data_IF_198783491103
#
_entry.id   IF_198783491103
#
_cell.length_a   1.000
_cell.length_b   1.000
_cell.length_c   1.000
_cell.angle_alpha   90.00
_cell.angle_beta   90.00
_cell.angle_gamma   90.00
#
_symmetry.space_group_name_H-M   'P 1'
#
loop_
_entity.id
_entity.type
_entity.pdbx_description
1 polymer ?
#
# COMPACT_ATOMS: atom_id res chain seq x y z
N UNK A 1 7.18 -34.53 -44.25
CA UNK A 1 8.37 -34.44 -43.03
C UNK A 1 7.65 -32.91 -42.36
N UNK A 2 6.92 -33.37 -41.31
CA UNK A 2 6.23 -31.92 -40.15
C UNK A 2 7.59 -32.01 -39.39
N UNK A 3 7.62 -31.19 -39.66
CA UNK A 3 8.35 -30.28 -38.29
C UNK A 3 7.83 -30.35 -37.12
N UNK A 4 7.73 -30.65 -36.23
CA UNK A 4 7.26 -31.02 -35.04
C UNK A 4 7.79 -29.41 -34.53
N UNK A 5 7.91 -28.12 -34.32
CA UNK A 5 8.48 -27.11 -33.68
C UNK A 5 7.81 -27.90 -32.05
N UNK A 6 9.68 -28.26 -31.68
CA UNK A 6 9.39 -28.15 -30.24
C UNK A 6 8.70 -26.60 -29.57
N UNK A 7 8.20 -26.63 -29.27
CA UNK A 7 7.65 -25.22 -28.22
C UNK A 7 8.82 -26.10 -27.05
N UNK A 8 10.14 -25.27 -26.80
CA UNK A 8 11.13 -25.44 -25.74
C UNK A 8 9.83 -24.20 -24.92
N UNK A 9 9.88 -24.85 -23.60
CA UNK A 9 9.38 -24.32 -22.43
C UNK A 9 10.07 -23.09 -22.28
N UNK A 10 9.34 -21.80 -21.99
CA UNK A 10 10.32 -20.71 -21.88
C UNK A 10 10.75 -20.57 -20.62
N UNK A 11 12.31 -20.61 -20.68
CA UNK A 11 12.97 -20.54 -19.46
C UNK A 11 13.76 -19.46 -19.48
N UNK A 12 14.00 -18.69 -18.59
CA UNK A 12 15.13 -17.86 -18.19
C UNK A 12 15.66 -18.37 -16.45
N UNK A 13 16.92 -18.16 -16.64
CA UNK A 13 17.47 -18.47 -15.48
C UNK A 13 18.29 -17.20 -15.06
N UNK A 14 18.75 -16.72 -13.55
CA UNK A 14 19.28 -15.83 -12.73
C UNK A 14 19.66 -16.23 -11.34
N UNK A 15 20.11 -15.01 -10.82
CA UNK A 15 20.84 -15.36 -9.23
C UNK A 15 20.11 -13.39 -8.40
N UNK A 16 20.13 -13.73 -7.30
CA UNK A 16 19.90 -12.16 -6.71
C UNK A 16 20.72 -12.04 -6.55
N UNK A 17 21.15 -10.79 -6.93
CA UNK A 17 22.37 -9.54 -6.78
C UNK A 17 22.90 -9.42 -4.97
N UNK A 18 21.80 -8.64 -5.36
CA UNK A 18 21.67 -8.02 -3.83
C UNK A 18 19.81 -7.58 -3.06
N UNK A 19 19.61 -7.36 -1.90
CA UNK A 19 18.54 -6.78 -1.51
C UNK A 19 18.56 -5.28 -1.06
N UNK A 20 17.45 -4.33 -1.65
CA UNK A 20 16.96 -3.34 -1.74
C UNK A 20 16.92 -3.18 -0.31
N UNK A 21 16.82 -1.86 0.65
CA UNK A 21 16.22 -0.88 1.66
C UNK A 21 15.26 -1.90 2.31
N UNK A 22 14.20 -2.39 1.60
CA UNK A 22 13.03 -2.76 1.64
C UNK A 22 12.79 -4.34 1.60
N UNK A 23 14.10 -4.85 1.81
CA UNK A 23 14.30 -6.53 1.65
C UNK A 23 13.95 -6.84 0.14
N UNK A 24 13.75 -6.12 -0.87
CA UNK A 24 13.02 -7.46 -2.52
C UNK A 24 14.44 -7.31 -3.04
N UNK A 25 14.41 -8.64 -3.38
CA UNK A 25 15.59 -8.84 -4.21
C UNK A 25 16.03 -8.12 -5.82
N UNK A 26 16.61 -7.41 -6.21
CA UNK A 26 17.02 -7.29 -7.12
C UNK A 26 17.90 -8.14 -8.10
N UNK A 27 17.76 -8.49 -9.18
CA UNK A 27 18.31 -9.46 -10.47
C UNK A 27 18.99 -8.94 -11.16
N UNK A 28 19.40 -10.39 -11.01
CA UNK A 28 20.96 -10.53 -12.41
C UNK A 28 20.31 -10.51 -13.78
N UNK A 29 19.30 -10.58 -13.84
CA UNK A 29 18.76 -9.98 -15.30
C UNK A 29 17.96 -9.15 -15.41
N UNK A 30 17.45 -8.51 -16.38
CA UNK A 30 16.92 -7.47 -17.17
C UNK A 30 15.33 -7.73 -17.07
N UNK A 31 14.06 -6.69 -17.21
CA UNK A 31 13.11 -6.96 -17.67
C UNK A 31 13.04 -7.49 -19.39
N UNK A 32 14.05 -6.45 -20.06
CA UNK A 32 14.04 -6.45 -21.81
C UNK A 32 14.54 -8.34 -21.59
N UNK A 33 15.60 -8.78 -20.81
CA UNK A 33 15.90 -10.26 -20.90
C UNK A 33 14.72 -10.84 -20.76
N UNK A 34 14.03 -11.24 -19.89
CA UNK A 34 12.37 -11.63 -19.95
C UNK A 34 11.48 -11.53 -20.54
N UNK A 35 11.18 -10.25 -21.53
CA UNK A 35 9.99 -9.71 -22.20
C UNK A 35 11.15 -10.70 -23.81
N UNK A 36 12.44 -10.95 -24.13
CA UNK A 36 13.07 -11.45 -25.03
C UNK A 36 13.02 -13.11 -25.16
N UNK A 37 13.03 -13.29 -24.18
CA UNK A 37 12.42 -14.99 -23.31
C UNK A 37 10.99 -15.23 -24.12
N UNK A 38 10.26 -14.21 -24.22
CA UNK A 38 8.87 -14.96 -25.10
C UNK A 38 7.77 -14.37 -23.49
N UNK A 39 8.19 -13.93 -22.18
CA UNK A 39 7.05 -13.55 -21.41
C UNK A 39 6.64 -12.24 -21.78
N UNK A 40 5.33 -11.79 -21.11
CA UNK A 40 4.97 -9.91 -20.80
C UNK A 40 4.15 -9.73 -19.59
N UNK A 41 3.89 -8.67 -19.52
CA UNK A 41 3.34 -8.34 -18.46
C UNK A 41 2.12 -8.94 -18.17
N UNK A 42 1.45 -9.36 -16.89
CA UNK A 42 0.30 -10.32 -17.19
C UNK A 42 0.36 -11.52 -16.70
N UNK A 43 1.58 -11.96 -17.28
CA UNK A 43 1.74 -13.48 -17.18
C UNK A 43 1.77 -13.94 -16.08
N UNK A 44 1.07 -15.44 -15.56
CA UNK A 44 2.05 -16.09 -14.21
C UNK A 44 2.81 -17.02 -14.40
N UNK A 45 4.03 -16.57 -14.03
CA UNK A 45 4.80 -17.12 -13.75
C UNK A 45 5.23 -18.51 -12.49
N UNK A 46 5.56 -19.63 -12.87
CA UNK A 46 6.25 -20.39 -11.58
C UNK A 46 7.61 -20.05 -12.17
N UNK A 47 8.15 -19.46 -10.55
CA UNK A 47 9.76 -19.32 -10.42
C UNK A 47 10.32 -20.14 -9.13
N UNK A 48 11.52 -21.00 -9.46
CA UNK A 48 12.04 -22.02 -8.93
C UNK A 48 13.39 -21.43 -8.61
N UNK A 49 13.33 -21.29 -6.91
CA UNK A 49 14.50 -21.19 -6.67
C UNK A 49 15.33 -22.41 -5.48
N UNK A 50 16.54 -22.38 -5.93
CA UNK A 50 17.16 -23.17 -5.87
C UNK A 50 17.42 -23.87 -4.34
N UNK A 51 17.04 -22.77 -3.22
CA UNK A 51 17.02 -23.41 -1.69
C UNK A 51 15.38 -23.24 -1.38
N UNK A 52 14.88 -22.29 -1.52
CA UNK A 52 13.78 -21.89 -1.27
C UNK A 52 12.43 -22.43 -1.81
N UNK A 53 12.83 -23.05 -2.82
CA UNK A 53 11.78 -23.90 -3.79
C UNK A 53 10.66 -23.00 -4.58
N UNK A 54 9.85 -23.45 -5.29
CA UNK A 54 8.89 -23.24 -6.45
C UNK A 54 7.89 -22.36 -5.73
N UNK A 55 7.79 -20.80 -6.38
CA UNK A 55 6.84 -20.00 -5.78
C UNK A 55 6.32 -19.37 -7.29
N UNK A 56 4.97 -19.33 -7.11
CA UNK A 56 3.98 -18.21 -8.27
C UNK A 56 3.72 -17.41 -7.88
N UNK A 57 4.39 -16.12 -9.27
CA UNK A 57 4.16 -15.00 -8.69
C UNK A 57 3.93 -14.50 -10.47
N UNK A 58 3.00 -13.28 -10.79
CA UNK A 58 2.99 -12.40 -11.59
C UNK A 58 4.26 -11.85 -11.90
N UNK A 59 4.63 -11.75 -13.72
CA UNK A 59 5.03 -10.55 -14.08
C UNK A 59 4.18 -9.21 -14.14
N UNK A 60 5.02 -7.85 -13.34
CA UNK A 60 4.01 -6.82 -13.34
C UNK A 60 4.73 -5.86 -13.27
N UNK A 61 4.06 -4.52 -13.53
CA UNK A 61 4.59 -3.34 -13.95
C UNK A 61 4.82 -1.95 -12.25
N UNK A 62 3.82 -2.93 -11.43
CA UNK A 62 3.96 -2.59 -10.19
C UNK A 62 3.92 -3.37 -9.46
N UNK A 63 4.34 -3.31 -8.12
CA UNK A 63 3.78 -5.04 -7.19
C UNK A 63 2.82 -4.32 -6.34
N UNK A 64 2.73 -3.12 -6.73
CA UNK A 64 0.88 -2.81 -5.99
C UNK A 64 -0.19 -3.91 -6.56
N UNK A 65 0.13 -4.38 -7.82
CA UNK A 65 -0.73 -4.87 -8.58
C UNK A 65 -1.50 -5.77 -8.35
N UNK A 66 -0.80 -7.12 -7.04
CA UNK A 66 -0.74 -8.06 -6.76
C UNK A 66 -1.73 -8.13 -4.91
N UNK A 67 -2.14 -6.80 -5.06
CA UNK A 67 -3.07 -6.35 -3.62
C UNK A 67 -1.98 -7.03 -2.40
N UNK A 68 -2.48 -6.64 -1.14
CA UNK A 68 -1.57 -6.99 0.11
C UNK A 68 -1.25 -8.15 0.49
N UNK A 69 0.70 -8.60 0.70
CA UNK A 69 0.99 -9.77 0.62
C UNK A 69 1.32 -10.88 -0.67
N UNK A 70 0.68 -10.06 -1.56
CA UNK A 70 0.81 -10.71 -2.94
C UNK A 70 2.68 -10.40 -3.79
N UNK A 71 3.06 -11.92 -4.20
CA UNK A 71 4.22 -11.67 -4.58
C UNK A 71 3.89 -11.62 -6.31
N UNK A 72 5.05 -10.99 -6.65
CA UNK A 72 5.56 -10.31 -7.72
C UNK A 72 6.74 -10.45 -8.54
N UNK A 73 6.87 -10.68 -9.32
CA UNK A 73 8.16 -9.85 -10.52
C UNK A 73 7.99 -8.57 -10.96
N UNK A 74 8.35 -7.65 -10.65
CA UNK A 74 8.22 -6.44 -10.67
C UNK A 74 9.23 -5.63 -11.50
N UNK A 75 8.69 -5.02 -12.70
CA UNK A 75 9.82 -4.18 -13.43
C UNK A 75 8.81 -2.63 -13.02
N UNK A 76 9.31 -2.28 -12.03
CA UNK A 76 8.49 -0.80 -11.95
C UNK A 76 8.63 0.28 -12.80
N UNK A 77 7.49 0.53 -12.62
CA UNK A 77 6.88 1.60 -13.55
C UNK A 77 7.30 1.29 -15.10
N UNK A 78 7.82 0.24 -15.32
CA UNK A 78 7.90 -0.45 -16.69
C UNK A 78 9.34 0.07 -17.70
N UNK A 79 10.48 0.49 -16.66
CA UNK A 79 11.54 1.72 -17.01
C UNK A 79 12.71 0.57 -17.45
N UNK A 80 12.92 -0.76 -16.84
CA UNK A 80 13.82 -1.79 -16.74
C UNK A 80 15.09 -1.54 -15.83
N UNK A 81 15.05 -0.06 -15.40
CA UNK A 81 16.09 0.09 -14.22
C UNK A 81 15.61 -0.11 -12.79
N UNK A 82 14.51 -0.64 -12.23
CA UNK A 82 13.68 -1.51 -10.89
C UNK A 82 13.52 -2.83 -11.57
N UNK A 83 14.25 -3.60 -11.52
CA UNK A 83 13.87 -5.20 -11.67
C UNK A 83 13.76 -6.11 -10.23
N UNK A 84 13.22 -6.91 -9.85
CA UNK A 84 12.77 -7.39 -8.49
C UNK A 84 11.81 -8.08 -8.34
N UNK A 85 12.38 -9.07 -7.00
CA UNK A 85 11.04 -9.80 -6.68
C UNK A 85 10.65 -9.14 -5.97
N UNK A 86 9.21 -9.20 -5.65
CA UNK A 86 8.67 -8.32 -4.17
C UNK A 86 7.63 -8.96 -3.57
N UNK A 87 7.25 -8.63 -2.69
CA UNK A 87 5.90 -9.03 -1.83
C UNK A 87 5.28 -7.72 -1.81
N UNK A 88 4.05 -7.75 -1.93
CA UNK A 88 3.34 -5.71 -1.40
C UNK A 88 3.13 -5.94 -0.36
N UNK A 89 3.23 -4.69 0.05
CA UNK A 89 3.40 -4.29 1.73
C UNK A 89 3.91 -5.26 2.69
N UNK A 90 5.24 -5.83 2.32
CA UNK A 90 5.97 -6.86 2.78
C UNK A 90 7.41 -6.98 2.68
N UNK A 91 8.19 -7.24 3.76
CA UNK A 91 9.40 -7.66 3.24
C UNK A 91 9.79 -9.10 2.81
N UNK A 92 10.68 -8.63 1.18
CA UNK A 92 10.42 -10.60 0.87
C UNK A 92 11.47 -11.21 1.17
N UNK A 93 12.31 -11.31 1.36
CA UNK A 93 13.63 -11.87 2.19
C UNK A 93 13.43 -11.73 3.24
N UNK A 94 12.04 -11.32 4.13
CA UNK A 94 11.96 -11.97 5.60
C UNK A 94 10.66 -12.91 5.65
N UNK A 95 10.09 -12.74 4.14
CA UNK A 95 9.27 -13.96 4.24
C UNK A 95 9.12 -14.79 3.18
N UNK A 96 9.69 -14.85 2.48
CA UNK A 96 9.73 -15.78 1.22
C UNK A 96 11.16 -16.69 1.56
N UNK A 97 12.38 -15.67 1.76
CA UNK A 97 13.39 -16.14 2.06
C UNK A 97 14.47 -15.22 0.83
N UNK A 98 15.75 -16.01 0.06
CA UNK A 98 16.60 -15.69 -0.23
C UNK A 98 17.27 -15.00 0.11
N UNK A 99 18.83 -14.57 -0.41
CA UNK A 99 19.88 -13.81 -0.24
C UNK A 99 20.95 -13.46 -1.42
N UNK A 100 21.77 -12.83 -1.88
CA UNK A 100 22.14 -12.62 -2.68
C UNK A 100 23.54 -13.70 -3.17
N UNK A 101 23.37 -14.06 -4.62
CA UNK A 101 24.07 -15.68 -4.89
C UNK A 101 23.01 -16.56 -5.38
N UNK A 102 21.96 -16.75 -4.90
CA UNK A 102 20.65 -17.50 -4.89
C UNK A 102 20.16 -17.42 -6.22
N UNK A 103 19.88 -19.02 -6.93
CA UNK A 103 19.62 -19.19 -8.21
C UNK A 103 18.30 -19.24 -8.22
N UNK A 104 18.19 -18.70 -9.12
CA UNK A 104 16.18 -18.68 -9.77
C UNK A 104 16.50 -18.90 -11.28
N UNK A 105 15.21 -19.96 -11.45
CA UNK A 105 14.68 -20.44 -12.89
C UNK A 105 12.84 -20.07 -13.29
N UNK A 106 12.43 -19.07 -13.96
CA UNK A 106 11.70 -18.81 -14.39
C UNK A 106 11.11 -19.38 -15.42
N UNK A 107 9.78 -19.82 -15.71
CA UNK A 107 8.78 -20.92 -16.44
C UNK A 107 7.26 -20.11 -16.49
N UNK A 108 7.05 -20.50 -17.81
CA UNK A 108 5.48 -20.11 -17.84
C UNK A 108 4.57 -21.19 -17.34
N UNK A 109 3.80 -20.13 -16.36
CA UNK A 109 3.08 -21.77 -15.73
C UNK A 109 1.53 -21.04 -16.56
N UNK A 110 1.29 -19.52 -16.98
CA UNK A 110 0.23 -19.24 -17.81
C UNK A 110 -0.21 -18.04 -18.37
N UNK A 111 0.28 -18.16 -19.76
CA UNK A 111 0.28 -17.23 -20.42
C UNK A 111 -1.44 -16.45 -20.13
N UNK A 112 -0.54 -14.60 -19.86
CA UNK A 112 -1.89 -13.83 -19.80
C UNK A 112 -2.70 -14.15 -18.90
N UNK A 113 -2.49 -15.36 -17.22
CA UNK A 113 -2.90 -15.58 -16.26
C UNK A 113 -3.32 -14.35 -15.38
N UNK A 114 -2.46 -13.03 -15.59
CA UNK A 114 -3.16 -12.63 -14.65
C UNK A 114 -3.14 -10.88 -15.35
N UNK A 115 -3.24 -10.89 -16.35
CA UNK A 115 -3.74 -9.73 -17.48
C UNK A 115 -4.89 -9.13 -17.28
N UNK A 116 -5.78 -9.66 -16.76
CA UNK A 116 -7.24 -8.86 -16.38
C UNK A 116 -6.80 -7.32 -15.17
N UNK A 117 -6.20 -8.34 -13.93
CA UNK A 117 -5.67 -7.28 -13.14
C UNK A 117 -4.87 -6.31 -13.43
N UNK A 118 -3.85 -7.16 -14.29
CA UNK A 118 -2.91 -6.15 -14.60
C UNK A 118 -3.84 -4.68 -15.14
N UNK A 119 -4.44 -5.07 -16.15
CA UNK A 119 -4.97 -3.85 -16.99
C UNK A 119 -5.88 -3.19 -15.97
N UNK A 120 -6.89 -3.40 -14.84
CA UNK A 120 -7.57 -3.04 -14.40
C UNK A 120 -6.47 -2.11 -13.57
N UNK A 121 -5.59 -2.32 -13.00
CA UNK A 121 -4.38 -1.43 -12.08
C UNK A 121 -3.85 -0.63 -12.88
N UNK A 122 -3.85 -0.23 -14.29
CA UNK A 122 -3.44 0.85 -14.95
C UNK A 122 -4.29 1.84 -15.10
N UNK A 123 -5.38 2.12 -14.18
CA UNK A 123 -6.10 3.01 -13.93
C UNK A 123 -5.29 4.11 -13.64
N UNK A 124 -5.66 5.97 -14.68
CA UNK A 124 -4.38 6.98 -14.33
C UNK A 124 -4.89 7.69 -12.94
N UNK A 125 -4.01 7.65 -12.29
CA UNK A 125 -3.78 8.51 -11.05
C UNK A 125 -3.99 9.85 -11.27
N UNK A 126 -4.44 10.30 -10.57
CA UNK A 126 -4.96 11.98 -10.92
C UNK A 126 -4.95 12.40 -9.24
N UNK A 127 -4.23 13.89 -9.22
CA UNK A 127 -4.31 14.80 -8.28
C UNK A 127 -5.28 15.86 -8.57
N UNK A 128 -5.27 16.04 -9.17
CA UNK A 128 -6.81 17.17 -10.13
C UNK A 128 -8.29 16.69 -9.07
N UNK A 129 -8.70 18.16 -8.62
CA UNK A 129 -10.04 17.99 -7.58
C UNK A 129 -11.17 17.56 -8.63
N UNK A 130 -11.15 18.46 -9.72
CA UNK A 130 -11.92 18.93 -11.02
C UNK A 130 -12.39 17.30 -11.75
N UNK A 131 -11.66 16.15 -11.59
CA UNK A 131 -11.60 15.10 -11.42
C UNK A 131 -12.52 13.78 -10.87
N UNK A 132 -13.26 14.60 -9.32
CA UNK A 132 -13.66 13.97 -8.40
C UNK A 132 -15.29 14.39 -8.20
N UNK A 133 -16.34 13.58 -7.96
CA UNK A 133 -17.50 13.87 -7.85
C UNK A 133 -17.60 14.57 -6.71
N UNK A 134 -16.50 14.62 -5.81
CA UNK A 134 -16.90 15.88 -4.08
C UNK A 134 -15.71 16.01 -3.81
N UNK A 135 -15.51 16.75 -2.88
CA UNK A 135 -14.31 16.70 -1.93
C UNK A 135 -13.68 15.71 -1.01
N UNK A 136 -15.25 15.12 -0.43
CA UNK A 136 -14.88 13.97 0.28
C UNK A 136 -14.35 12.82 -0.44
N UNK A 137 -15.21 12.50 -1.93
CA UNK A 137 -14.48 11.69 -2.29
C UNK A 137 -12.58 11.94 -2.95
N UNK A 138 -12.63 13.28 -3.19
CA UNK A 138 -10.91 13.79 -3.60
C UNK A 138 -10.11 13.56 -2.16
N UNK A 139 -10.98 14.12 -1.27
CA UNK A 139 -10.15 13.77 0.14
C UNK A 139 -10.31 12.17 0.68
N UNK A 140 -10.77 11.46 -0.06
CA UNK A 140 -10.90 10.43 0.65
C UNK A 140 -11.64 10.23 2.29
N UNK A 141 -12.15 11.44 2.10
CA UNK A 141 -12.64 11.76 3.90
C UNK A 141 -14.54 10.82 4.10
N UNK A 142 -14.73 9.43 4.44
CA UNK A 142 -15.62 9.34 4.99
C UNK A 142 -15.99 8.62 6.09
N UNK A 143 -17.38 8.45 6.94
CA UNK A 143 -17.45 7.56 8.00
C UNK A 143 -17.16 6.17 7.85
N UNK A 144 -16.58 5.40 8.81
CA UNK A 144 -16.71 4.01 8.78
C UNK A 144 -17.74 3.50 9.19
N UNK A 145 -18.57 2.82 8.55
CA UNK A 145 -19.94 2.59 9.19
C UNK A 145 -20.17 1.13 9.06
N UNK A 146 -19.61 0.28 9.76
CA UNK A 146 -20.06 -1.30 9.95
C UNK A 146 -20.72 -1.35 11.51
N UNK A 147 -20.90 -3.01 11.90
CA UNK A 147 -21.50 -3.27 13.25
C UNK A 147 -20.15 -2.99 14.39
N UNK A 148 -20.76 -2.57 15.00
CA UNK A 148 -20.04 -1.61 16.23
C UNK A 148 -19.36 -0.39 16.15
N UNK A 149 -19.85 0.09 15.10
CA UNK A 149 -19.26 1.61 14.32
C UNK A 149 -20.15 2.53 14.55
N UNK A 150 -20.80 3.53 15.55
CA UNK A 150 -21.44 4.28 15.60
C UNK A 150 -21.46 5.47 14.76
N UNK A 151 -22.68 6.15 13.96
CA UNK A 151 -22.17 6.96 13.31
C UNK A 151 -21.70 8.39 14.21
N UNK A 152 -20.57 8.66 13.45
CA UNK A 152 -20.21 10.07 13.74
C UNK A 152 -19.05 9.70 14.51
N UNK A 153 -18.35 8.47 14.96
CA UNK A 153 -17.33 8.09 15.87
C UNK A 153 -16.25 8.00 15.21
N UNK A 154 -16.22 7.40 13.65
CA UNK A 154 -14.82 7.16 13.39
C UNK A 154 -14.93 7.22 11.44
N UNK A 155 -13.68 7.99 11.30
CA UNK A 155 -13.62 8.93 10.28
C UNK A 155 -12.91 8.26 9.29
N UNK A 156 -12.51 8.32 8.19
CA UNK A 156 -10.96 7.69 7.42
C UNK A 156 -10.62 8.98 6.47
N UNK A 157 -9.64 9.01 6.15
CA UNK A 157 -8.84 10.14 4.85
C UNK A 157 -7.93 10.09 4.51
N UNK A 158 -7.47 10.82 3.62
CA UNK A 158 -6.39 11.06 3.42
C UNK A 158 -5.58 12.37 4.41
N UNK A 159 -4.29 12.02 4.18
CA UNK A 159 -3.74 12.96 5.00
C UNK A 159 -4.15 14.49 5.30
N UNK A 160 -4.69 15.41 6.44
CA UNK A 160 -4.78 16.54 6.36
C UNK A 160 -3.97 17.23 6.65
N UNK A 161 -2.67 16.86 7.29
CA UNK A 161 -1.03 17.35 7.34
C UNK A 161 -0.52 16.96 6.57
N UNK A 162 -0.42 16.94 4.90
CA UNK A 162 0.68 16.88 4.54
C UNK A 162 0.63 17.60 3.04
N UNK A 163 1.16 18.72 3.32
CA UNK A 163 0.99 19.56 2.08
C UNK A 163 2.50 19.05 1.06
N UNK A 164 2.92 18.20 1.38
CA UNK A 164 4.12 17.53 0.06
C UNK A 164 3.14 16.47 -0.56
N UNK A 165 3.28 15.41 -0.89
CA UNK A 165 2.74 14.11 -1.75
C UNK A 165 1.33 14.71 -2.02
N UNK A 166 0.13 15.42 -1.00
CA UNK A 166 -1.12 15.65 -1.11
C UNK A 166 -1.78 17.24 -1.60
N UNK A 167 -0.26 17.91 -2.11
CA UNK A 167 -0.37 19.37 -1.63
C UNK A 167 -1.98 19.95 -2.34
N UNK A 168 -2.30 18.95 -3.14
CA UNK A 168 -4.00 20.12 -3.72
C UNK A 168 -4.93 19.18 -3.02
N UNK A 169 -5.16 18.35 -1.92
CA UNK A 169 -6.12 17.17 -1.41
C UNK A 169 -5.99 17.57 0.44
N UNK A 170 -5.69 17.90 1.23
CA UNK A 170 -4.84 17.99 2.12
C UNK A 170 -5.48 19.00 3.02
N UNK A 171 -5.62 20.16 2.20
CA UNK A 171 -7.30 21.59 2.68
C UNK A 171 -8.35 20.67 2.86
N UNK A 172 -8.47 19.86 1.57
CA UNK A 172 -9.67 19.76 1.34
C UNK A 172 -10.00 18.81 2.65
N UNK A 173 -9.64 17.67 3.20
CA UNK A 173 -9.48 16.71 4.04
C UNK A 173 -9.41 17.79 5.78
N UNK A 174 -8.14 18.71 5.59
CA UNK A 174 -8.64 19.71 7.05
C UNK A 174 -10.23 20.10 6.69
N UNK A 175 -10.52 20.71 5.89
CA UNK A 175 -11.75 21.07 6.21
C UNK A 175 -12.66 20.33 6.70
N UNK A 176 -12.75 18.88 5.87
CA UNK A 176 -13.87 18.20 6.04
C UNK A 176 -13.96 17.11 7.66
N UNK A 177 -12.48 17.70 8.03
CA UNK A 177 -12.30 17.18 9.25
C UNK A 177 -12.95 18.19 10.81
N UNK A 178 -12.54 19.41 10.32
CA UNK A 178 -13.52 20.78 10.92
C UNK A 178 -15.08 20.33 10.93
N UNK A 179 -15.26 20.59 9.27
CA UNK A 179 -16.91 20.00 9.39
C UNK A 179 -17.31 18.71 10.17
N UNK A 180 -16.91 17.97 10.02
CA UNK A 180 -17.22 16.32 10.82
C UNK A 180 -16.75 16.88 12.44
N UNK A 181 -16.23 17.81 12.99
CA UNK A 181 -15.99 18.08 14.26
C UNK A 181 -15.23 17.20 14.82
N UNK A 182 -14.17 16.44 14.11
CA UNK A 182 -13.09 15.65 14.52
C UNK A 182 -12.57 16.11 16.00
N UNK A 183 -12.55 15.14 16.68
CA UNK A 183 -11.72 15.57 18.12
C UNK A 183 -10.75 14.84 18.41
N UNK A 184 -10.22 13.64 17.16
CA UNK A 184 -8.87 13.27 17.61
C UNK A 184 -7.93 12.47 16.29
N UNK A 185 -7.07 12.73 16.21
CA UNK A 185 -6.45 11.78 14.78
C UNK A 185 -4.88 11.13 15.16
N UNK A 186 -5.32 10.08 14.25
CA UNK A 186 -4.35 9.00 14.15
C UNK A 186 -3.74 9.19 12.68
N UNK A 187 -2.55 9.17 13.14
CA UNK A 187 -1.51 9.24 11.69
C UNK A 187 -0.45 8.17 11.11
N UNK A 188 -1.04 7.52 10.81
CA UNK A 188 -0.85 5.92 10.51
C UNK A 188 1.12 6.26 10.14
N UNK A 189 0.89 7.20 8.85
CA UNK A 189 2.14 7.48 8.30
C UNK A 189 3.40 8.32 8.41
N UNK A 190 3.24 9.03 8.94
CA UNK A 190 4.50 10.02 9.06
C UNK A 190 4.35 10.49 11.07
N UNK A 191 6.21 10.71 10.65
CA UNK A 191 6.33 10.86 12.19
C UNK A 191 6.43 12.59 12.74
N UNK A 192 6.09 12.92 13.72
CA UNK A 192 6.56 14.52 14.53
C UNK A 192 6.86 15.34 13.80
N UNK A 193 8.54 14.66 13.89
CA UNK A 193 9.53 15.31 12.25
C UNK A 193 9.06 15.93 11.34
N UNK A 194 8.12 14.61 10.85
CA UNK A 194 7.76 15.17 9.13
C UNK A 194 6.47 15.79 9.21
N UNK A 195 5.47 15.49 10.25
CA UNK A 195 4.57 16.27 10.40
C UNK A 195 4.84 18.11 10.69
N UNK A 196 6.05 18.07 11.36
CA UNK A 196 6.85 19.72 12.06
C UNK A 196 6.87 20.44 10.90
N UNK A 197 8.01 19.49 9.90
CA UNK A 197 8.39 20.23 8.33
C UNK A 197 7.06 20.16 7.26
N UNK A 198 6.31 19.30 7.38
CA UNK A 198 5.16 20.09 6.53
C UNK A 198 4.55 21.17 7.20
N UNK A 199 3.82 21.55 8.28
CA UNK A 199 3.18 22.25 8.61
C UNK A 199 4.14 23.58 8.80
N UNK A 200 5.16 23.82 8.68
CA UNK A 200 6.37 24.81 8.85
C UNK A 200 6.52 25.22 7.89
N UNK A 201 6.12 24.19 6.26
CA UNK A 201 6.40 24.71 4.84
C UNK A 201 5.41 25.89 4.20
N UNK A 202 6.53 26.60 3.87
CA UNK A 202 5.46 27.86 2.47
C UNK A 202 4.56 27.69 2.22
N UNK A 203 3.41 28.43 2.27
CA UNK A 203 2.07 28.16 1.27
C UNK A 203 0.90 26.77 2.21
N UNK A 204 1.39 26.67 3.56
CA UNK A 204 0.90 25.65 4.27
C UNK A 204 -0.43 26.57 4.57
N UNK A 205 -1.94 25.81 4.14
CA UNK A 205 -3.30 26.58 4.57
C UNK A 205 -3.92 25.77 5.39
N UNK A 206 -3.43 24.71 5.68
CA UNK A 206 -4.95 23.53 6.54
C UNK A 206 -4.25 24.40 8.31
N UNK A 207 -5.12 24.40 8.34
CA UNK A 207 -5.68 25.00 10.77
C UNK A 207 -5.96 24.31 10.87
N UNK A 208 -7.25 23.28 11.25
CA UNK A 208 -7.71 22.44 12.09
C UNK A 208 -6.97 21.00 12.68
N UNK A 209 -6.65 20.64 11.82
CA UNK A 209 -5.89 19.51 12.23
C UNK A 209 -4.84 19.85 13.00
N UNK A 210 -3.51 20.97 12.27
CA UNK A 210 -2.89 21.66 13.00
C UNK A 210 -2.93 22.13 14.54
N UNK A 211 -4.13 22.55 14.72
CA UNK A 211 -4.61 23.12 15.91
C UNK A 211 -4.50 21.41 16.35
N UNK A 212 -5.38 21.04 16.52
CA UNK A 212 -5.41 19.54 16.93
C UNK A 212 -3.96 18.79 17.62
N UNK A 213 -3.34 18.88 16.49
CA UNK A 213 -1.80 18.32 16.66
C UNK A 213 -0.81 19.32 17.79
N UNK A 214 -1.10 20.60 17.71
CA UNK A 214 -0.31 21.13 19.06
C UNK A 214 -1.34 20.82 19.98
N UNK A 215 -2.50 20.41 20.42
CA UNK A 215 -3.45 20.15 21.41
C UNK A 215 -3.01 19.10 21.84
N UNK A 216 -1.97 18.38 21.48
CA UNK A 216 -1.92 16.58 21.54
C UNK A 216 -2.89 15.57 21.39
N UNK A 217 -4.28 16.39 20.45
CA UNK A 217 -5.05 15.45 20.04
C UNK A 217 -4.80 14.74 18.48
N UNK A 218 -3.40 14.73 18.40
CA UNK A 218 -3.13 13.79 17.37
C UNK A 218 -1.78 12.54 17.58
N UNK A 219 -1.92 11.52 17.01
CA UNK A 219 -0.66 10.41 17.40
C UNK A 219 -0.42 10.35 16.13
N UNK A 220 0.91 10.39 15.62
CA UNK A 220 1.81 10.40 14.80
C UNK A 220 2.74 9.14 14.46
N UNK A 221 2.41 7.91 14.22
CA UNK A 221 3.31 6.38 14.29
C UNK A 221 4.18 6.23 13.11
N UNK A 222 4.39 6.83 12.16
CA UNK A 222 5.24 7.03 11.39
C UNK A 222 5.38 5.22 10.85
N UNK A 223 4.55 4.32 10.64
CA UNK A 223 4.02 2.66 10.35
C UNK A 223 4.92 3.24 8.61
N UNK A 224 5.62 2.03 8.61
CA UNK A 224 6.76 1.96 7.34
C UNK A 224 5.35 0.89 6.68
N UNK A 225 6.46 0.61 5.01
CA UNK A 225 5.66 -0.20 4.08
C UNK A 225 5.48 -1.28 4.30
N UNK A 226 6.07 -2.41 5.25
CA UNK A 226 5.90 -3.56 5.33
C UNK A 226 4.90 -3.28 6.72
N UNK A 227 3.81 -3.92 6.70
CA UNK A 227 2.74 -4.53 7.50
C UNK A 227 2.19 -5.21 8.52
N UNK A 228 3.80 -6.60 8.20
CA UNK A 228 3.59 -7.79 9.08
C UNK A 228 4.73 -7.33 10.16
N UNK A 229 5.60 -6.45 9.93
CA UNK A 229 6.50 -6.41 11.13
C UNK A 229 6.14 -6.36 12.57
N UNK A 230 7.22 -6.31 13.69
CA UNK A 230 6.54 -6.25 14.99
C UNK A 230 6.50 -4.79 15.15
N UNK A 231 7.44 -3.78 14.89
CA UNK A 231 7.55 -2.58 14.85
C UNK A 231 5.77 -2.00 14.49
N UNK A 232 5.13 -2.56 13.30
CA UNK A 232 4.06 -2.25 12.96
C UNK A 232 3.37 -2.55 13.90
N UNK A 233 2.94 -3.81 14.68
CA UNK A 233 2.22 -4.24 15.19
C UNK A 233 2.36 -3.23 16.73
N UNK A 234 3.39 -2.99 17.35
CA UNK A 234 3.73 -2.22 18.94
C UNK A 234 2.85 -0.93 18.37
N UNK A 235 3.33 0.22 16.76
CA UNK A 235 2.91 0.83 16.74
C UNK A 235 0.69 1.14 16.76
N UNK A 236 0.53 -0.06 15.84
CA UNK A 236 -0.91 -0.36 15.64
C UNK A 236 -1.63 -0.98 17.30
N UNK A 237 -0.85 -1.08 18.64
CA UNK A 237 -1.34 -1.03 19.27
C UNK A 237 -1.03 0.03 20.58
N UNK A 238 0.03 1.17 19.74
CA UNK A 238 0.19 2.14 20.59
C UNK A 238 -1.07 2.96 19.84
N UNK A 239 -1.45 2.99 18.98
CA UNK A 239 -2.72 3.55 18.38
C UNK A 239 -3.76 3.48 19.10
N UNK A 240 -4.42 2.04 19.17
CA UNK A 240 -5.41 2.00 19.99
C UNK A 240 -5.57 2.11 21.20
N UNK A 241 -4.37 2.02 22.22
CA UNK A 241 -4.11 2.55 23.12
C UNK A 241 -4.63 4.41 23.31
N UNK A 242 -3.86 4.93 22.65
CA UNK A 242 -3.95 6.10 21.95
C UNK A 242 -5.56 6.83 22.04
N UNK A 243 -6.45 5.88 21.30
CA UNK A 243 -7.98 6.23 20.91
C UNK A 243 -8.82 6.05 22.49
N UNK A 244 -8.52 4.60 23.04
CA UNK A 244 -8.92 4.19 24.33
C UNK A 244 -8.97 5.09 25.38
N UNK A 245 -7.57 6.14 25.55
CA UNK A 245 -7.06 6.87 26.66
C UNK A 245 -8.63 7.94 26.96
N UNK A 246 -8.56 8.36 28.68
CA UNK A 246 -9.54 9.30 28.94
C UNK A 246 -9.85 10.45 28.18
N UNK A 247 -8.63 11.09 27.63
CA UNK A 247 -8.56 12.24 27.37
C UNK A 247 -9.16 12.22 25.43
N UNK A 248 -8.97 11.04 24.96
CA UNK A 248 -8.94 10.89 23.45
C UNK A 248 -10.63 10.81 23.02
N UNK A 249 -11.15 11.37 22.44
CA UNK A 249 -12.61 11.26 22.14
C UNK A 249 -13.23 10.96 20.94
N UNK A 250 -14.13 10.43 20.65
CA UNK A 250 -14.75 10.49 18.87
C UNK A 250 -15.51 11.97 18.86
N UNK A 251 -15.46 12.25 17.58
CA UNK A 251 -15.25 11.85 16.40
C UNK A 251 -13.24 11.72 15.71
N UNK A 252 -13.37 10.27 15.69
CA UNK A 252 -11.64 9.86 15.33
C UNK A 252 -11.83 10.02 14.09
N UNK A 253 -10.80 10.71 13.55
CA UNK A 253 -9.73 10.37 11.98
C UNK A 253 -8.88 9.51 11.78
N UNK A 254 -8.83 8.40 11.07
CA UNK A 254 -7.87 7.58 10.41
C UNK A 254 -7.38 7.91 9.42
N UNK A 255 -5.74 8.06 9.34
CA UNK A 255 -5.29 8.51 7.80
C UNK A 255 -3.85 7.95 7.93
N UNK A 256 -3.74 7.58 6.47
CA UNK A 256 -2.02 8.10 5.86
C UNK A 256 -2.02 8.64 4.59
N UNK A 257 -1.16 8.73 3.85
CA UNK A 257 -0.69 9.53 2.83
C UNK A 257 -2.00 9.84 2.21
N UNK A 258 -2.83 8.40 1.68
CA UNK A 258 -3.90 8.52 0.83
C UNK A 258 -5.69 8.37 1.42
N UNK A 259 -5.17 7.67 2.34
CA UNK A 259 -6.37 7.40 3.13
C UNK A 259 -6.65 5.88 2.74
N UNK A 260 -5.86 4.83 1.96
CA UNK A 260 -6.50 3.61 1.26
C UNK A 260 -5.31 2.78 1.98
N UNK A 261 -4.16 2.33 1.78
CA UNK A 261 -3.30 1.32 2.50
C UNK A 261 -3.00 0.84 4.13
N UNK A 262 -1.87 1.56 4.85
CA UNK A 262 -2.63 1.64 5.75
C UNK A 262 -3.79 1.76 6.84
N UNK A 263 -4.12 2.75 6.26
CA UNK A 263 -5.80 3.48 6.78
C UNK A 263 -6.75 2.43 6.41
N UNK A 264 -6.86 1.72 5.68
CA UNK A 264 -7.88 0.61 5.61
C UNK A 264 -7.18 -0.45 6.08
N UNK A 265 -6.42 -1.53 6.47
CA UNK A 265 -6.19 -1.97 7.46
C UNK A 265 -6.16 -1.73 8.44
N UNK A 266 -6.04 -0.62 9.14
CA UNK A 266 -6.18 -0.30 10.31
C UNK A 266 -7.74 0.00 10.87
N UNK A 267 -8.59 0.36 9.93
CA UNK A 267 -10.02 0.63 9.89
C UNK A 267 -10.68 -1.13 9.81
N UNK A 268 -10.34 -1.76 9.07
CA UNK A 268 -10.36 -3.29 9.11
C UNK A 268 -10.54 -4.16 10.10
N UNK A 269 -9.25 -3.74 11.28
CA UNK A 269 -8.74 -3.90 12.51
C UNK A 269 -9.76 -3.60 12.91
N UNK A 270 -10.25 -2.40 13.36
CA UNK A 270 -10.76 -1.72 14.51
C UNK A 270 -12.80 -2.35 14.03
N UNK A 271 -12.52 -2.25 12.74
CA UNK A 271 -13.91 -2.91 12.56
C UNK A 271 -14.02 -4.59 13.41
N UNK A 272 -13.21 -5.20 12.64
CA UNK A 272 -13.06 -7.10 13.25
C UNK A 272 -13.50 -6.64 14.82
N UNK A 273 -12.55 -5.69 14.96
CA UNK A 273 -12.60 -5.57 16.90
C UNK A 273 -14.17 -5.32 17.23
N UNK A 274 -14.47 -4.71 16.64
CA UNK A 274 -15.91 -3.98 17.07
C UNK A 274 -17.41 -4.62 16.48
N UNK A 275 -16.81 -6.09 15.64
CA UNK A 275 -18.22 -7.12 15.57
C UNK A 275 -18.33 -7.05 14.22
N UNK A 276 -17.89 -6.08 13.29
CA UNK A 276 -17.86 -6.42 11.66
C UNK A 276 -18.11 -7.74 11.34
N UNK A 277 -18.78 -8.38 10.05
CA UNK A 277 -18.88 -9.13 9.49
C UNK A 277 -17.79 -9.29 8.19
N UNK A 278 -17.40 -9.99 7.89
CA UNK A 278 -16.24 -9.67 6.74
C UNK A 278 -16.57 -9.17 5.50
N UNK A 279 -18.06 -9.84 5.50
CA UNK A 279 -18.63 -8.69 4.18
C UNK A 279 -18.88 -7.07 4.54
N UNK A 280 -19.46 -6.94 5.73
CA UNK A 280 -19.57 -5.65 5.78
C UNK A 280 -17.58 -4.72 5.65
N UNK A 281 -17.05 -5.31 6.47
CA UNK A 281 -15.27 -4.85 6.24
C UNK A 281 -14.95 -5.06 5.05
N UNK A 282 -15.37 -5.48 3.75
CA UNK A 282 -15.15 -5.50 2.37
C UNK A 282 -15.83 -4.99 2.12
N UNK A 283 -16.83 -4.71 2.06
CA UNK A 283 -18.33 -3.61 1.31
C UNK A 283 -17.12 -1.74 2.23
N UNK A 284 -16.96 -2.03 3.43
CA UNK A 284 -16.70 -0.49 3.53
C UNK A 284 -15.30 0.00 2.87
N UNK A 285 -14.13 -1.16 3.02
CA UNK A 285 -12.76 -1.06 2.19
C UNK A 285 -13.32 -0.86 0.29
N UNK A 286 -14.37 -0.90 0.04
CA UNK A 286 -14.46 -1.20 -1.83
C UNK A 286 -15.18 0.17 -1.83
N UNK A 287 -15.20 0.96 -0.88
CA UNK A 287 -15.79 2.74 -1.11
C UNK A 287 -14.69 3.53 -1.58
#
# INVERSE_FOLDING_TARGET
MFFSVECRAQEISGYIKEMDHLGNPNLSITAQEVKDAGFDYGDLLEVEFEHIGTVIMPFTTSFTEVGVGGLSLCDYRAKGDNFHFSICQANFSARVGGVAGEKFTIRMKQMGGFLEQHNLMQAVYTIKREHYSSDEVFANFREVRTKGIGKGILYRSSNPLNSGKNKNRYIYADRLAEKAGIATEINLSDTDEKVEKMIASEGYAATYCPALYKKGSVINLGIQWDMFCQDTYEKIAKAVRFMIAKENKPPFLIHCVEGKDRCGFFAMLLEGLAGASYQEIKDDYML
#
